data_IF_593611664738
#
_entry.id   IF_593611664738
#
_cell.length_a   1.000
_cell.length_b   1.000
_cell.length_c   1.000
_cell.angle_alpha   90.00
_cell.angle_beta   90.00
_cell.angle_gamma   90.00
#
_symmetry.space_group_name_H-M   'P 1'
#
loop_
_entity.id
_entity.type
_entity.pdbx_description
1 polymer ?
#
# COMPACT_ATOMS: atom_id res chain seq x y z
N UNK A 1 14.93 19.66 -1.42
CA UNK A 1 13.85 18.76 -1.13
C UNK A 1 13.53 17.84 -1.49
N UNK A 2 13.89 16.47 -2.00
CA UNK A 2 13.14 15.53 -2.59
C UNK A 2 12.97 14.21 -2.30
N UNK A 3 13.89 14.57 -1.00
CA UNK A 3 13.39 12.98 0.08
C UNK A 3 12.47 12.70 0.79
N UNK A 4 11.61 13.48 1.33
CA UNK A 4 10.06 13.47 1.40
C UNK A 4 9.23 12.64 0.84
N UNK A 5 9.27 12.97 -0.94
CA UNK A 5 8.60 12.28 -1.85
C UNK A 5 9.19 10.97 -2.50
N UNK A 6 10.03 10.94 -2.40
CA UNK A 6 10.64 9.56 -2.51
C UNK A 6 10.74 8.53 -1.04
N UNK A 7 10.58 9.25 0.23
CA UNK A 7 10.14 8.01 1.08
C UNK A 7 8.63 7.70 1.59
N UNK A 8 7.64 8.73 0.97
CA UNK A 8 6.23 8.18 0.84
C UNK A 8 6.01 7.46 -0.62
N UNK A 9 6.62 7.93 -1.56
CA UNK A 9 6.52 6.84 -2.73
C UNK A 9 6.81 5.42 -2.39
N UNK A 10 8.26 5.60 -1.85
CA UNK A 10 9.00 3.61 -1.41
C UNK A 10 7.90 3.42 -0.20
N UNK A 11 7.00 3.81 0.77
CA UNK A 11 6.31 3.51 1.45
C UNK A 11 5.06 2.99 0.67
N UNK A 12 4.55 3.63 -0.54
CA UNK A 12 3.39 3.36 -0.90
C UNK A 12 3.44 2.47 -2.10
N UNK A 13 4.90 2.09 -2.61
CA UNK A 13 5.11 0.76 -3.42
C UNK A 13 5.52 -0.27 -2.20
N UNK A 14 5.20 -0.33 -1.11
CA UNK A 14 5.78 -1.97 -0.28
C UNK A 14 4.80 -1.76 0.10
N UNK A 15 3.60 -0.97 0.44
CA UNK A 15 2.08 -1.23 0.66
C UNK A 15 1.44 -2.14 -0.08
N UNK A 16 1.44 -1.56 -1.30
CA UNK A 16 1.11 -2.43 -2.79
C UNK A 16 1.46 -3.44 -3.19
N UNK A 17 2.54 -3.87 -2.40
CA UNK A 17 3.24 -5.28 -2.91
C UNK A 17 2.99 -5.80 -1.75
N UNK A 18 2.91 -5.45 -0.36
CA UNK A 18 2.31 -6.63 0.71
C UNK A 18 0.95 -7.08 0.45
N UNK A 19 -0.12 -5.75 0.14
CA UNK A 19 -1.72 -6.64 -0.34
C UNK A 19 -1.49 -7.43 -1.30
N UNK A 20 -0.59 -6.93 -2.48
CA UNK A 20 -0.30 -8.23 -3.60
C UNK A 20 -0.17 -9.53 -3.01
N UNK A 21 0.85 -9.66 -2.47
CA UNK A 21 1.28 -10.66 -1.69
C UNK A 21 0.50 -11.28 -0.78
N UNK A 22 -0.38 -10.29 -0.43
CA UNK A 22 -1.70 -10.82 0.39
C UNK A 22 -2.51 -11.66 -0.01
N UNK A 23 -3.00 -11.60 -1.52
CA UNK A 23 -4.32 -11.30 -2.29
C UNK A 23 -4.89 -10.57 -2.12
N UNK A 24 -5.11 -9.33 -1.06
CA UNK A 24 -6.17 -8.11 -0.81
C UNK A 24 -6.66 -8.13 -2.61
N UNK A 25 -5.54 -7.94 -3.50
CA UNK A 25 -5.98 -7.50 -4.57
C UNK A 25 -5.39 -8.44 -5.53
N UNK A 26 -5.92 -8.76 -6.53
CA UNK A 26 -5.45 -9.14 -7.86
C UNK A 26 -4.80 -8.09 -9.10
N UNK A 27 -5.27 -7.16 -9.16
CA UNK A 27 -5.21 -5.97 -9.98
C UNK A 27 -4.25 -4.64 -9.33
N UNK A 28 -3.29 -4.44 -9.39
CA UNK A 28 -2.52 -3.64 -9.01
C UNK A 28 -2.65 -2.37 -8.80
N UNK A 29 -3.45 -1.85 -10.57
CA UNK A 29 -3.55 -1.01 -10.61
C UNK A 29 -4.81 -0.32 -9.93
N UNK A 30 -5.79 -1.32 -9.08
CA UNK A 30 -6.71 -0.35 -8.27
C UNK A 30 -6.16 -0.24 -7.30
N UNK A 31 -4.98 -1.05 -6.24
CA UNK A 31 -4.35 -0.42 -5.04
C UNK A 31 -3.42 1.06 -5.56
N UNK A 32 -2.95 1.20 -6.77
CA UNK A 32 -2.60 2.53 -7.15
C UNK A 32 -3.47 3.50 -7.39
N UNK A 33 -4.62 3.41 -7.19
CA UNK A 33 -5.01 4.78 -7.70
C UNK A 33 -5.55 5.19 -6.04
N UNK A 34 -5.12 4.07 -4.90
CA UNK A 34 -5.43 4.77 -3.35
C UNK A 34 -4.31 5.56 -3.11
N UNK A 35 -4.64 6.11 -1.96
CA UNK A 35 -3.70 7.33 -1.44
C UNK A 35 -3.17 6.65 -0.46
N UNK A 36 -1.86 6.73 -0.14
CA UNK A 36 -1.07 6.41 0.97
C UNK A 36 -1.96 5.79 2.15
N UNK A 37 -2.71 6.65 2.67
CA UNK A 37 -4.16 6.64 4.17
C UNK A 37 -4.34 5.45 3.98
N UNK A 38 -5.41 5.35 2.48
CA UNK A 38 -5.85 4.24 2.27
C UNK A 38 -5.36 2.65 2.24
N UNK A 39 -4.14 2.49 1.53
CA UNK A 39 -3.30 1.63 1.54
C UNK A 39 -2.86 1.18 3.28
N UNK A 40 -2.41 2.16 3.91
CA UNK A 40 -2.37 1.99 5.21
C UNK A 40 -3.17 1.24 6.16
N UNK A 41 -4.52 1.60 5.75
CA UNK A 41 -5.69 1.51 6.49
C UNK A 41 -6.04 0.00 6.40
N UNK A 42 -6.24 -0.35 4.55
CA UNK A 42 -6.15 -1.85 3.89
C UNK A 42 -5.21 -2.64 4.45
N UNK A 43 -3.62 -2.08 4.49
CA UNK A 43 -3.29 -2.96 5.09
C UNK A 43 -2.92 -3.57 6.71
N UNK A 44 -3.21 -2.29 7.52
CA UNK A 44 -3.92 -2.71 8.67
C UNK A 44 -5.10 -3.71 8.99
N UNK A 45 -5.99 -3.28 8.33
CA UNK A 45 -7.44 -4.47 8.37
C UNK A 45 -7.22 -5.61 8.14
N UNK A 46 -6.24 -6.34 7.24
CA UNK A 46 -5.75 -6.97 6.99
C UNK A 46 -5.01 -7.89 7.84
N UNK A 47 -3.72 -7.37 8.27
CA UNK A 47 -2.69 -7.59 9.17
C UNK A 47 -3.71 -8.05 10.67
N UNK A 48 -4.82 -7.00 11.05
CA UNK A 48 -5.91 -7.55 12.34
C UNK A 48 -6.74 -8.57 11.92
N UNK A 49 -7.04 -9.47 10.83
CA UNK A 49 -7.59 -10.56 10.68
C UNK A 49 -6.89 -11.75 10.70
N UNK A 50 -5.75 -11.37 10.98
CA UNK A 50 -4.63 -12.98 10.53
C UNK A 50 -4.17 -13.46 12.27
#
# INVERSE_FOLDING_TARGET
>A
MQYLRKAVEKKRNYLIQLLVKAGVSKETEQLQNLTLTELELLSKKHMVVK
#
